data_IF_224194478320
#
_entry.id   IF_224194478320
#
_cell.length_a   1.000
_cell.length_b   1.000
_cell.length_c   1.000
_cell.angle_alpha   90.00
_cell.angle_beta   90.00
_cell.angle_gamma   90.00
#
_symmetry.space_group_name_H-M   'P 1'
#
loop_
_entity.id
_entity.type
_entity.pdbx_description
1 polymer ?
#
# COMPACT_ATOMS: atom_id res chain seq x y z
N UNK A 1 12.61 -25.39 -1.66
CA UNK A 1 13.73 -25.06 -2.60
C UNK A 1 14.35 -24.51 -3.73
N UNK A 2 13.05 -24.13 -4.59
CA UNK A 2 13.59 -23.49 -5.58
C UNK A 2 13.58 -22.03 -5.69
N UNK A 3 13.16 -21.52 -4.70
CA UNK A 3 13.42 -19.57 -4.15
C UNK A 3 15.13 -19.55 -3.91
N UNK A 4 15.15 -20.25 -2.44
CA UNK A 4 16.62 -20.61 -2.05
C UNK A 4 17.50 -20.67 -3.08
N UNK A 5 17.56 -21.93 -3.99
CA UNK A 5 18.69 -21.66 -5.06
C UNK A 5 18.70 -20.53 -6.05
N UNK A 6 17.28 -19.80 -6.37
CA UNK A 6 17.40 -18.99 -7.65
C UNK A 6 18.13 -17.76 -6.40
N UNK A 7 17.98 -17.41 -5.14
CA UNK A 7 18.64 -16.43 -4.41
C UNK A 7 20.14 -16.20 -4.95
N UNK A 8 20.79 -17.26 -5.54
CA UNK A 8 22.55 -17.52 -5.83
C UNK A 8 22.70 -17.43 -6.90
N UNK A 9 21.64 -18.18 -7.74
CA UNK A 9 22.01 -18.18 -9.17
C UNK A 9 21.48 -17.09 -10.34
N UNK A 10 20.21 -16.55 -9.92
CA UNK A 10 19.91 -15.63 -10.84
C UNK A 10 20.90 -14.41 -11.18
N UNK A 11 20.87 -13.98 -12.18
CA UNK A 11 21.47 -12.74 -12.36
C UNK A 11 20.65 -11.90 -13.15
N UNK A 12 20.36 -10.63 -12.74
CA UNK A 12 19.58 -9.93 -13.34
C UNK A 12 19.78 -8.99 -14.75
N UNK A 13 19.07 -9.32 -15.24
CA UNK A 13 19.06 -9.09 -16.33
C UNK A 13 19.56 -7.49 -16.66
N UNK A 14 19.09 -6.35 -15.80
CA UNK A 14 18.86 -5.45 -15.88
C UNK A 14 20.09 -4.82 -14.87
N UNK A 15 21.04 -5.19 -14.63
CA UNK A 15 21.63 -4.95 -13.77
C UNK A 15 22.15 -3.94 -13.43
N UNK A 16 22.88 -3.22 -14.71
CA UNK A 16 23.55 -2.11 -15.13
C UNK A 16 22.54 -0.91 -14.90
N UNK A 17 21.42 -0.68 -15.24
CA UNK A 17 20.18 -0.09 -15.22
C UNK A 17 19.79 0.43 -13.41
N UNK A 18 19.71 -1.08 -12.88
CA UNK A 18 19.19 -1.07 -11.79
C UNK A 18 20.20 -0.37 -10.91
N UNK A 19 21.78 -0.59 -10.83
CA UNK A 19 22.92 -0.23 -9.94
C UNK A 19 22.58 1.81 -10.54
N UNK A 20 22.36 1.84 -11.77
CA UNK A 20 22.23 3.26 -12.29
C UNK A 20 21.23 3.84 -11.95
N UNK A 21 20.11 3.56 -11.26
CA UNK A 21 18.92 4.09 -11.28
C UNK A 21 19.06 4.51 -10.22
N UNK A 22 19.10 5.92 -10.08
CA UNK A 22 19.42 6.86 -8.45
C UNK A 22 17.80 7.59 -8.22
N UNK A 23 16.84 7.33 -8.68
CA UNK A 23 15.44 7.74 -8.82
C UNK A 23 14.91 7.38 -7.36
N UNK A 24 14.66 8.82 -6.75
CA UNK A 24 13.74 8.99 -5.58
C UNK A 24 12.43 10.06 -5.81
N UNK A 25 11.53 9.56 -4.86
CA UNK A 25 10.37 10.36 -4.91
C UNK A 25 10.74 11.59 -4.37
N UNK A 26 10.26 12.36 -4.58
CA UNK A 26 10.43 13.89 -4.18
C UNK A 26 9.23 14.05 -3.11
N UNK A 27 10.20 14.57 -1.72
CA UNK A 27 9.63 14.81 -0.31
C UNK A 27 8.97 16.00 -0.32
N UNK A 28 8.07 17.12 0.25
CA UNK A 28 7.64 17.87 0.66
C UNK A 28 7.47 18.13 2.11
N UNK A 29 8.29 18.40 2.49
CA UNK A 29 9.24 17.93 3.82
C UNK A 29 7.99 19.38 4.61
N UNK A 30 7.37 19.02 5.95
CA UNK A 30 6.36 20.36 6.64
C UNK A 30 5.73 19.66 8.08
N UNK A 31 4.82 20.28 8.84
CA UNK A 31 4.26 19.77 9.82
C UNK A 31 3.24 18.76 8.81
N UNK A 32 2.87 17.76 9.89
CA UNK A 32 1.48 17.11 10.03
C UNK A 32 0.21 18.14 9.59
N UNK A 33 -0.50 17.82 8.30
CA UNK A 33 -1.99 18.73 7.83
C UNK A 33 -2.63 18.48 9.10
N UNK A 34 -3.67 18.99 9.44
CA UNK A 34 -4.54 19.54 10.20
C UNK A 34 -5.47 17.79 9.93
N UNK A 35 -6.76 17.68 10.71
CA UNK A 35 -8.06 17.14 9.90
C UNK A 35 -9.23 17.48 9.28
N UNK A 36 -8.81 18.83 8.85
CA UNK A 36 -10.45 20.19 8.61
C UNK A 36 -10.66 19.26 6.95
N UNK A 37 -9.98 19.09 6.28
CA UNK A 37 -10.40 18.54 5.11
C UNK A 37 -10.27 17.17 4.56
N UNK A 38 -11.39 16.30 4.02
CA UNK A 38 -10.75 14.91 3.25
C UNK A 38 -9.80 15.09 2.33
N UNK A 39 -8.90 14.20 2.50
CA UNK A 39 -7.58 14.32 1.74
C UNK A 39 -6.56 12.84 2.09
N UNK A 40 -5.93 12.64 1.20
CA UNK A 40 -5.12 11.44 0.98
C UNK A 40 -3.41 12.48 0.98
N UNK A 41 -2.61 11.88 1.48
CA UNK A 41 -1.05 11.93 1.61
C UNK A 41 -0.20 10.40 1.66
N UNK A 42 0.28 10.66 0.67
CA UNK A 42 1.54 9.63 0.28
C UNK A 42 2.56 9.96 1.52
N UNK A 43 3.17 8.74 2.30
CA UNK A 43 4.43 8.94 2.96
C UNK A 43 5.35 7.88 2.53
N UNK A 44 5.51 7.67 1.12
CA UNK A 44 6.29 7.16 0.89
C UNK A 44 5.89 5.23 1.00
N UNK A 45 6.21 4.40 -0.22
CA UNK A 45 6.14 2.86 -0.20
C UNK A 45 4.23 2.88 -0.30
N UNK A 46 4.29 1.55 0.52
CA UNK A 46 2.64 1.80 0.96
C UNK A 46 1.77 2.33 1.75
N UNK A 47 2.34 3.18 2.19
CA UNK A 47 2.47 4.23 3.42
C UNK A 47 1.70 5.11 3.01
N UNK A 48 0.23 5.54 3.56
CA UNK A 48 -0.55 6.83 3.12
C UNK A 48 -1.13 7.16 4.88
N UNK A 49 -1.58 8.78 5.16
CA UNK A 49 -2.70 8.98 5.69
C UNK A 49 -4.03 9.27 4.63
N UNK A 50 -5.16 9.10 5.09
CA UNK A 50 -6.40 9.22 4.85
C UNK A 50 -6.90 9.74 5.87
N UNK A 51 -7.33 11.37 5.65
CA UNK A 51 -8.64 11.91 6.37
C UNK A 51 -9.83 11.98 5.82
N UNK A 52 -10.28 11.26 6.56
CA UNK A 52 -12.04 11.60 6.22
C UNK A 52 -13.30 11.95 7.26
N UNK A 53 -13.92 12.62 6.92
CA UNK A 53 -14.83 13.41 7.72
C UNK A 53 -14.28 13.77 9.54
N UNK A 54 -13.05 14.32 9.37
CA UNK A 54 -12.34 14.70 10.92
C UNK A 54 -11.42 13.09 11.60
N UNK A 55 -11.80 11.96 10.28
CA UNK A 55 -11.19 11.18 11.56
C UNK A 55 -9.39 10.90 10.60
N UNK A 56 -8.76 10.60 11.03
CA UNK A 56 -7.85 10.01 10.13
C UNK A 56 -7.29 8.81 10.56
N UNK A 57 -6.99 8.13 9.27
CA UNK A 57 -6.79 6.35 8.85
C UNK A 57 -4.73 6.64 8.41
N UNK A 58 -4.33 5.52 9.15
CA UNK A 58 -3.07 5.60 8.49
C UNK A 58 -3.08 3.82 8.13
N UNK A 59 -2.64 3.75 6.31
CA UNK A 59 -2.76 2.91 5.95
C UNK A 59 -1.55 2.38 5.61
N UNK A 60 -1.23 0.98 5.72
CA UNK A 60 0.33 0.14 6.08
C UNK A 60 1.47 1.12 6.39
N UNK A 61 1.26 1.06 7.66
CA UNK A 61 2.65 2.19 8.47
C UNK A 61 3.80 1.43 8.74
N UNK A 62 4.16 1.68 7.41
CA UNK A 62 5.97 1.61 7.48
C UNK A 62 6.96 2.84 6.99
N UNK A 63 7.30 3.29 8.25
CA UNK A 63 7.49 4.72 8.50
C UNK A 63 9.39 4.07 9.20
N UNK A 64 9.55 3.40 9.52
CA UNK A 64 10.73 3.38 9.62
C UNK A 64 11.76 2.54 9.08
N UNK A 65 12.73 2.24 9.30
CA UNK A 65 13.60 1.13 8.50
C UNK A 65 13.18 -0.16 8.89
N UNK A 66 12.54 -1.31 7.68
CA UNK A 66 12.49 -2.62 7.87
C UNK A 66 13.57 -3.48 8.10
N UNK A 67 13.89 -4.47 9.34
CA UNK A 67 14.35 -5.21 9.43
C UNK A 67 15.78 -5.85 8.08
N UNK A 68 15.23 -5.92 6.83
CA UNK A 68 15.99 -6.48 5.75
C UNK A 68 16.13 -5.57 4.53
N UNK A 69 15.49 -4.41 4.53
CA UNK A 69 15.63 -3.26 3.15
C UNK A 69 16.08 -1.57 4.41
N UNK A 70 16.45 -1.27 3.73
CA UNK A 70 17.06 0.66 3.95
C UNK A 70 16.30 1.25 3.33
N UNK A 71 15.28 2.29 4.00
CA UNK A 71 14.81 3.33 3.54
C UNK A 71 15.34 4.11 2.85
N UNK A 72 15.07 4.74 1.79
CA UNK A 72 16.06 5.89 1.20
C UNK A 72 15.23 6.83 1.26
N UNK A 73 13.94 7.01 1.10
CA UNK A 73 13.45 8.57 1.59
C UNK A 73 13.42 8.88 2.57
N UNK A 74 13.49 10.49 2.89
CA UNK A 74 12.87 10.69 4.17
C UNK A 74 11.73 10.62 4.65
N UNK A 75 10.85 11.32 5.46
CA UNK A 75 9.76 11.49 5.95
C UNK A 75 9.58 12.52 5.89
N UNK A 76 8.14 12.89 5.32
CA UNK A 76 7.82 14.52 5.36
C UNK A 76 7.62 15.16 6.41
N UNK A 77 7.13 14.56 7.56
CA UNK A 77 7.43 15.33 8.97
C UNK A 77 7.66 13.79 10.44
N UNK A 78 7.26 14.35 11.48
CA UNK A 78 7.46 13.43 12.79
C UNK A 78 6.04 12.28 12.77
N UNK A 79 6.59 11.06 13.21
CA UNK A 79 5.83 9.93 12.95
C UNK A 79 5.17 10.30 14.05
N UNK A 80 5.49 11.07 15.25
CA UNK A 80 4.44 11.20 16.55
C UNK A 80 3.70 12.27 16.11
N UNK A 81 3.40 12.98 15.10
CA UNK A 81 2.63 14.12 14.94
C UNK A 81 1.58 13.62 13.98
N UNK A 82 1.47 12.17 13.38
CA UNK A 82 0.62 11.53 12.62
C UNK A 82 -0.39 11.24 13.72
N UNK A 83 -0.66 11.11 14.65
CA UNK A 83 -2.15 11.00 15.76
C UNK A 83 -3.28 10.19 15.22
N UNK A 84 -3.25 8.79 14.67
CA UNK A 84 -4.55 8.26 13.80
C UNK A 84 -5.76 8.04 14.56
N UNK A 85 -6.28 7.82 14.37
CA UNK A 85 -7.48 7.74 14.70
C UNK A 85 -8.15 6.11 14.57
N UNK A 86 -7.29 5.87 13.52
CA UNK A 86 -7.18 3.90 12.99
C UNK A 86 -6.27 3.84 11.80
N UNK A 87 -6.15 2.75 12.50
CA UNK A 87 -4.62 1.88 11.28
C UNK A 87 -5.55 0.95 10.41
N UNK A 88 -5.11 0.93 9.69
CA UNK A 88 -5.11 -0.41 8.30
C UNK A 88 -3.81 -0.89 7.94
N UNK A 89 -4.01 -1.98 7.84
CA UNK A 89 -2.72 -3.05 7.52
C UNK A 89 -3.40 -4.38 6.77
N UNK A 90 -3.04 -4.15 5.56
CA UNK A 90 -3.42 -5.27 4.64
C UNK A 90 -2.90 -6.21 4.90
N UNK A 91 -1.50 -6.54 5.45
CA UNK A 91 -0.93 -8.14 5.35
C UNK A 91 0.85 -7.82 6.74
N UNK A 92 0.81 -9.01 6.78
CA UNK A 92 1.76 -8.85 7.94
C UNK A 92 2.99 -8.95 7.15
N UNK A 93 3.41 -8.57 5.81
CA UNK A 93 4.88 -8.35 5.69
C UNK A 93 5.81 -6.76 6.66
N UNK A 94 7.04 -7.26 6.21
CA UNK A 94 7.34 -6.26 7.47
C UNK A 94 7.70 -4.46 6.77
N UNK A 95 6.99 -4.21 5.72
CA UNK A 95 7.27 -2.96 4.77
C UNK A 95 6.02 -2.62 4.35
N UNK A 96 5.03 -3.30 5.34
CA UNK A 96 3.69 -2.98 5.63
C UNK A 96 2.83 -3.05 7.29
N UNK A 97 3.30 -3.51 7.72
CA UNK A 97 3.12 -4.02 9.14
C UNK A 97 4.13 -3.91 9.99
N UNK A 98 5.19 -2.45 10.17
CA UNK A 98 6.17 -1.90 10.95
C UNK A 98 5.90 -1.80 12.57
N UNK A 99 5.86 -2.79 13.24
CA UNK A 99 5.68 -2.49 14.62
C UNK A 99 6.68 -1.22 15.53
N UNK A 100 7.53 -0.73 15.01
CA UNK A 100 8.20 0.03 15.44
C UNK A 100 7.75 1.81 14.73
N UNK A 101 7.40 1.69 13.77
CA UNK A 101 6.37 2.90 13.12
C UNK A 101 5.52 3.04 14.41
N UNK A 102 4.43 1.87 14.44
CA UNK A 102 3.42 1.89 15.42
C UNK A 102 3.88 2.52 16.70
N UNK A 103 4.87 1.25 17.03
CA UNK A 103 5.45 2.56 18.70
C UNK A 103 5.54 3.80 18.55
N UNK A 104 6.54 4.18 17.80
CA UNK A 104 6.70 5.51 17.40
C UNK A 104 5.70 6.46 17.23
N UNK A 105 4.31 6.25 16.88
CA UNK A 105 3.56 7.13 17.09
C UNK A 105 2.87 8.10 18.00
N UNK A 106 3.12 7.61 19.63
CA UNK A 106 2.95 7.86 20.53
C UNK A 106 1.35 8.09 21.31
N UNK A 107 0.75 7.35 20.41
CA UNK A 107 -0.75 7.49 20.62
C UNK A 107 -1.02 5.44 20.77
N UNK A 108 -2.19 5.45 21.29
CA UNK A 108 -2.75 4.11 21.33
C UNK A 108 -4.02 4.16 20.41
N UNK A 109 -3.69 4.18 19.34
CA UNK A 109 -4.82 3.91 18.25
C UNK A 109 -5.32 2.55 18.43
N UNK A 110 -6.59 2.04 17.47
CA UNK A 110 -7.19 1.31 17.11
C UNK A 110 -6.68 0.49 15.61
N UNK A 111 -6.28 -0.28 15.38
CA UNK A 111 -5.52 -0.97 13.57
C UNK A 111 -6.90 -2.47 14.14
N UNK A 112 -7.16 -2.32 12.77
CA UNK A 112 -8.09 -3.63 11.38
C UNK A 112 -6.78 -3.94 11.05
N UNK A 113 -7.03 -5.22 10.86
CA UNK A 113 -5.68 -6.32 10.49
C UNK A 113 -6.62 -7.44 10.17
N UNK A 114 -5.80 -8.20 9.36
CA UNK A 114 -6.26 -9.60 9.01
C UNK A 114 -5.97 -10.35 9.77
N UNK A 115 -7.33 -11.40 10.07
CA UNK A 115 -7.45 -12.59 10.77
C UNK A 115 -5.80 -13.37 10.95
N UNK A 116 -5.54 -13.33 12.71
CA UNK A 116 -4.37 -14.26 12.62
C UNK A 116 -2.71 -13.00 12.68
N UNK A 117 -3.15 -12.09 12.47
CA UNK A 117 -1.95 -10.85 12.88
C UNK A 117 -2.07 -10.21 13.90
N UNK A 118 -2.38 -10.23 14.69
CA UNK A 118 -2.98 -9.54 16.19
C UNK A 118 -1.86 -9.66 16.99
N UNK A 119 -1.06 -10.88 16.84
CA UNK A 119 -0.55 -12.01 17.29
C UNK A 119 1.03 -10.63 17.00
N UNK A 120 1.17 -10.73 16.24
CA UNK A 120 1.90 -9.92 16.30
C UNK A 120 2.49 -8.16 16.47
N UNK A 121 1.16 -7.76 16.91
CA UNK A 121 0.94 -6.78 18.07
C UNK A 121 0.87 -6.76 19.24
N UNK A 122 0.62 -8.11 19.94
CA UNK A 122 0.73 -7.91 21.15
C UNK A 122 1.69 -7.35 22.36
N UNK A 123 3.07 -6.67 22.09
CA UNK A 123 3.36 -5.76 22.60
C UNK A 123 3.44 -4.28 22.17
N UNK A 124 2.57 -4.29 21.21
CA UNK A 124 2.06 -2.57 21.46
C UNK A 124 0.92 -1.77 22.09
N UNK A 125 1.10 -1.47 22.59
CA UNK A 125 -0.03 -0.39 23.06
C UNK A 125 -1.39 -0.15 22.00
N UNK A 126 -1.87 -0.99 21.53
CA UNK A 126 -2.96 -0.83 20.77
C UNK A 126 -3.98 -1.51 20.94
N UNK A 127 -5.35 -1.58 20.52
CA UNK A 127 -6.37 -2.24 20.45
C UNK A 127 -6.40 -2.83 18.46
N UNK A 128 -6.11 -4.49 18.65
CA UNK A 128 -6.32 -4.68 17.70
C UNK A 128 -7.62 -5.56 17.09
N UNK A 129 -8.24 -4.75 16.12
CA UNK A 129 -9.57 -5.83 15.58
C UNK A 129 -9.53 -6.53 14.10
N UNK A 130 -9.44 -7.93 14.41
CA UNK A 130 -9.24 -8.99 12.94
C UNK A 130 -10.06 -8.98 11.96
N UNK A 131 -9.98 -8.91 10.88
CA UNK A 131 -11.24 -9.14 10.04
C UNK A 131 -10.60 -10.44 8.98
N UNK A 132 -12.28 -10.54 8.30
CA UNK A 132 -11.77 -12.15 7.54
C UNK A 132 -12.31 -10.92 6.13
N UNK A 133 -12.20 -11.50 4.94
CA UNK A 133 -12.47 -11.66 3.71
C UNK A 133 -14.25 -11.35 3.54
N UNK A 134 -14.36 -9.92 3.07
CA UNK A 134 -15.82 -9.96 2.89
C UNK A 134 -16.23 -9.06 4.52
N UNK A 135 -15.67 -9.19 5.36
CA UNK A 135 -16.23 -7.99 6.45
C UNK A 135 -16.02 -6.88 6.92
N UNK A 136 -17.08 -5.94 6.82
CA UNK A 136 -17.34 -4.75 6.90
C UNK A 136 -17.63 -4.14 8.19
N UNK A 137 -16.74 -3.35 8.84
CA UNK A 137 -17.40 -2.36 9.64
C UNK A 137 -17.39 -0.86 9.65
N UNK A 138 -17.41 0.27 10.79
CA UNK A 138 -17.60 1.67 10.55
C UNK A 138 -16.73 2.13 11.80
N UNK A 139 -16.35 3.34 11.00
CA UNK A 139 -15.22 4.47 11.71
C UNK A 139 -16.84 5.93 11.86
N UNK A 140 -17.42 5.90 12.35
CA UNK A 140 -18.37 7.01 12.10
C UNK A 140 -19.17 6.83 11.21
N UNK A 141 -19.21 7.39 10.23
CA UNK A 141 -19.76 7.25 8.87
C UNK A 141 -19.05 6.77 7.77
N UNK A 142 -17.79 5.93 8.12
CA UNK A 142 -16.96 5.84 6.91
C UNK A 142 -17.17 4.27 7.28
N UNK A 143 -17.02 3.62 6.29
CA UNK A 143 -17.63 2.01 5.92
C UNK A 143 -16.42 1.82 5.81
N UNK A 144 -15.60 0.24 6.32
CA UNK A 144 -14.73 -0.21 5.64
C UNK A 144 -14.48 -1.66 5.67
N UNK A 145 -14.43 -1.94 4.22
CA UNK A 145 -14.52 -3.78 3.94
C UNK A 145 -13.04 -4.08 3.62
N UNK A 146 -13.00 -5.17 4.50
CA UNK A 146 -11.56 -5.90 4.02
C UNK A 146 -11.96 -6.78 2.93
N UNK A 147 -10.84 -7.13 2.07
CA UNK A 147 -11.10 -7.55 0.41
C UNK A 147 -9.67 -8.70 0.26
N UNK A 148 -10.28 -9.59 -0.55
CA UNK A 148 -9.24 -10.41 -0.64
C UNK A 148 -8.41 -9.66 -1.88
N UNK A 149 -6.91 -10.39 -1.73
CA UNK A 149 -5.81 -10.09 -2.67
C UNK A 149 -5.31 -11.41 -3.18
N UNK A 150 -4.51 -11.31 -4.34
CA UNK A 150 -3.89 -12.19 -4.29
C UNK A 150 -2.37 -12.03 -4.13
N UNK A 151 -2.37 -12.37 -2.88
CA UNK A 151 -0.71 -12.72 -2.42
C UNK A 151 -0.89 -13.42 -0.98
N UNK A 152 0.00 -13.78 -0.29
CA UNK A 152 0.52 -14.43 1.03
C UNK A 152 0.87 -13.78 2.22
N UNK A 153 1.14 -14.44 3.58
CA UNK A 153 1.80 -13.68 4.29
C UNK A 153 2.65 -14.95 4.92
N UNK A 154 3.64 -14.10 5.32
CA UNK A 154 5.07 -14.87 6.51
C UNK A 154 5.66 -13.24 6.91
N UNK A 155 6.07 -13.90 8.02
CA UNK A 155 6.89 -12.89 8.80
C UNK A 155 7.85 -13.44 9.25
N UNK A 156 8.29 -14.62 10.19
CA UNK A 156 9.37 -15.20 10.50
C UNK A 156 9.87 -16.27 9.64
N UNK A 157 9.23 -16.89 8.12
CA UNK A 157 9.39 -17.58 7.51
C UNK A 157 9.04 -18.93 7.69
N UNK A 158 8.92 -19.32 8.94
CA UNK A 158 8.13 -20.56 9.53
C UNK A 158 6.73 -20.34 9.57
N UNK A 159 5.98 -19.19 9.31
CA UNK A 159 4.60 -18.67 9.58
C UNK A 159 3.90 -18.33 8.67
N UNK A 160 4.50 -19.20 7.39
CA UNK A 160 3.73 -18.60 5.93
C UNK A 160 2.07 -19.25 6.28
N UNK A 161 1.26 -18.14 5.90
CA UNK A 161 -0.16 -18.16 5.49
C UNK A 161 -0.65 -18.53 6.79
N UNK A 162 -0.17 -18.47 8.16
CA UNK A 162 -0.37 -18.21 9.44
C UNK A 162 -1.53 -17.09 9.72
N UNK A 163 -1.41 -16.38 8.78
CA UNK A 163 -2.37 -14.69 8.64
C UNK A 163 -3.24 -14.91 7.81
N UNK A 164 -4.23 -13.96 7.47
CA UNK A 164 -4.84 -13.78 5.94
C UNK A 164 -4.20 -12.41 5.54
N UNK A 165 -4.57 -12.13 4.68
CA UNK A 165 -4.37 -10.74 3.80
C UNK A 165 -4.98 -10.47 3.20
N UNK A 166 -5.08 -8.85 2.37
CA UNK A 166 -6.43 -8.54 1.60
C UNK A 166 -6.00 -7.30 1.15
N UNK A 167 -7.05 -6.58 0.61
CA UNK A 167 -7.02 -5.10 0.52
C UNK A 167 -8.27 -4.36 1.11
N UNK A 168 -8.45 -3.06 1.15
CA UNK A 168 -9.11 -2.46 2.31
C UNK A 168 -9.85 -1.81 0.78
N UNK A 169 -11.27 -1.82 0.94
CA UNK A 169 -12.22 -0.45 0.15
C UNK A 169 -12.98 0.07 1.65
N UNK A 170 -12.41 1.43 1.24
CA UNK A 170 -13.07 2.36 2.24
C UNK A 170 -14.53 3.21 1.57
N UNK A 171 -15.09 3.49 2.50
CA UNK A 171 -16.18 4.32 1.83
C UNK A 171 -17.28 5.30 2.64
N UNK A 172 -16.97 6.46 2.06
CA UNK A 172 -17.53 8.11 2.88
C UNK A 172 -18.21 8.93 1.92
N UNK A 173 -19.45 8.78 2.32
CA UNK A 173 -20.31 10.19 1.65
C UNK A 173 -20.57 9.76 0.05
N UNK A 174 -20.82 8.81 -0.41
CA UNK A 174 -20.72 8.07 -1.80
C UNK A 174 -19.59 8.18 -2.36
N UNK A 175 -18.44 8.32 -2.16
CA UNK A 175 -16.77 7.90 -2.26
C UNK A 175 -16.45 6.30 -1.97
N UNK A 176 -15.70 6.32 -3.06
CA UNK A 176 -15.39 4.66 -3.03
C UNK A 176 -13.65 4.64 -3.06
N UNK A 177 -13.11 4.48 -2.21
CA UNK A 177 -11.63 4.45 -1.90
C UNK A 177 -11.03 2.95 -1.83
N UNK A 178 -10.31 2.21 -3.09
CA UNK A 178 -9.36 1.06 -3.16
C UNK A 178 -8.34 0.94 -2.80
N UNK A 179 -7.85 0.77 -2.02
CA UNK A 179 -6.24 0.45 -1.49
C UNK A 179 -5.96 -1.04 -1.53
N UNK A 180 -5.53 -1.22 -2.61
CA UNK A 180 -4.70 -2.54 -2.84
C UNK A 180 -4.50 -3.25 -1.90
N UNK A 181 -3.34 -3.27 -0.91
CA UNK A 181 -2.09 -3.41 -1.04
C UNK A 181 -1.49 -4.16 -1.43
N UNK A 182 -0.87 -5.53 -1.65
CA UNK A 182 -0.19 -5.89 -2.14
C UNK A 182 -0.98 -7.21 -2.56
N UNK A 183 -0.93 -7.19 -4.02
CA UNK A 183 -1.52 -8.18 -5.03
C UNK A 183 -0.84 -8.48 -6.08
N UNK A 184 -0.92 -10.21 -6.81
CA UNK A 184 -1.23 -10.60 -8.35
C UNK A 184 -1.92 -9.95 -8.78
N UNK A 185 -2.67 -9.95 -10.76
CA UNK A 185 -3.14 -10.10 -10.91
C UNK A 185 -4.31 -10.97 -11.19
N UNK A 186 -5.48 -10.88 -10.59
CA UNK A 186 -6.31 -11.95 -11.03
C UNK A 186 -7.84 -11.56 -10.70
N UNK A 187 -8.78 -12.40 -11.30
CA UNK A 187 -9.86 -12.08 -11.33
C UNK A 187 -11.03 -11.24 -9.99
N UNK A 188 -10.33 -11.57 -9.19
CA UNK A 188 -11.05 -11.18 -8.17
C UNK A 188 -11.58 -9.88 -7.95
N UNK A 189 -10.22 -8.92 -8.97
CA UNK A 189 -10.79 -7.59 -9.46
C UNK A 189 -12.14 -6.96 -9.75
N UNK A 190 -12.73 -7.67 -10.92
CA UNK A 190 -13.80 -7.80 -11.51
C UNK A 190 -14.76 -8.38 -10.86
N UNK A 191 -14.69 -8.78 -10.17
CA UNK A 191 -15.60 -9.60 -8.72
C UNK A 191 -16.16 -8.01 -7.67
N UNK A 192 -14.88 -7.44 -7.58
CA UNK A 192 -14.87 -6.33 -6.47
C UNK A 192 -15.76 -5.71 -7.04
N UNK A 193 -15.68 -4.87 -8.35
CA UNK A 193 -16.50 -4.02 -8.94
C UNK A 193 -17.64 -4.36 -9.19
N UNK A 194 -17.97 -5.74 -9.20
CA UNK A 194 -19.52 -6.23 -9.91
C UNK A 194 -20.42 -6.11 -8.30
N UNK A 195 -19.58 -6.41 -7.21
CA UNK A 195 -19.93 -6.36 -6.12
C UNK A 195 -20.60 -5.05 -5.25
N UNK A 196 -19.49 -4.15 -5.62
CA UNK A 196 -19.26 -2.69 -5.01
C UNK A 196 -19.25 -1.41 -6.07
N UNK A 197 -19.51 -2.08 -7.00
CA UNK A 197 -19.77 -0.98 -8.14
C UNK A 197 -18.07 -0.32 -8.48
N UNK A 198 -18.11 0.96 -9.24
CA UNK A 198 -16.58 1.83 -9.68
C UNK A 198 -16.11 2.52 -8.18
N UNK A 199 -14.80 3.01 -8.37
CA UNK A 199 -13.95 3.01 -7.38
C UNK A 199 -13.52 4.57 -8.02
N UNK A 200 -13.75 5.06 -6.83
CA UNK A 200 -13.14 6.60 -7.50
C UNK A 200 -11.98 7.16 -7.63
N UNK A 201 -11.46 6.63 -6.26
CA UNK A 201 -9.79 6.24 -6.06
C UNK A 201 -9.51 5.41 -5.93
N UNK A 202 -8.23 4.51 -6.52
CA UNK A 202 -7.60 3.30 -6.64
C UNK A 202 -6.09 3.52 -6.21
N UNK A 203 -5.48 3.55 -4.84
CA UNK A 203 -4.45 3.36 -4.40
C UNK A 203 -3.14 1.75 -5.13
N UNK A 204 -2.82 1.83 -6.06
CA UNK A 204 -2.29 0.89 -6.89
C UNK A 204 -0.75 0.43 -7.12
N UNK A 205 -0.44 -0.82 -6.43
CA UNK A 205 1.12 -0.97 -6.81
C UNK A 205 1.75 -0.76 -8.03
N UNK A 206 3.24 -0.51 -8.05
CA UNK A 206 3.50 -0.37 -9.63
C UNK A 206 5.03 -1.03 -9.13
N UNK A 207 5.15 -1.87 -7.71
CA UNK A 207 6.84 -1.91 -7.88
C UNK A 207 6.69 -3.32 -7.19
N UNK A 208 8.02 -3.99 -7.12
CA UNK A 208 8.28 -5.31 -6.72
C UNK A 208 8.05 -6.43 -7.71
N UNK A 209 7.82 -6.03 -8.92
CA UNK A 209 7.48 -7.07 -10.07
C UNK A 209 8.61 -8.11 -10.78
N UNK A 210 9.75 -7.84 -10.49
CA UNK A 210 10.60 -7.91 -11.26
C UNK A 210 11.71 -9.74 -10.04
N UNK A 211 12.04 -10.69 -10.35
CA UNK A 211 11.77 -11.43 -11.80
C UNK A 211 10.25 -11.95 -11.87
N UNK A 212 9.45 -11.73 -13.33
CA UNK A 212 8.11 -12.14 -13.22
C UNK A 212 8.10 -13.62 -12.57
N UNK A 213 8.87 -14.49 -13.48
CA UNK A 213 8.34 -15.78 -12.60
C UNK A 213 8.55 -15.92 -11.46
N UNK A 214 8.36 -15.15 -10.48
CA UNK A 214 8.52 -15.46 -9.21
C UNK A 214 7.24 -14.05 -8.32
N UNK A 215 7.42 -13.45 -9.07
CA UNK A 215 6.64 -11.95 -8.94
C UNK A 215 5.35 -12.03 -8.71
N UNK A 216 4.96 -12.38 -10.01
CA UNK A 216 3.63 -12.16 -10.77
C UNK A 216 2.49 -12.91 -10.03
N UNK A 217 2.78 -13.72 -8.77
CA UNK A 217 1.96 -14.84 -8.34
C UNK A 217 1.36 -13.53 -7.02
N UNK A 218 2.62 -12.73 -7.23
CA UNK A 218 1.91 -11.49 -5.64
C UNK A 218 2.13 -10.52 -5.80
N UNK A 219 2.64 -9.72 -6.98
CA UNK A 219 2.80 -8.42 -7.28
C UNK A 219 2.34 -8.13 -8.47
N UNK A 220 1.47 -7.26 -8.78
CA UNK A 220 1.29 -6.87 -9.97
C UNK A 220 2.47 -5.71 -10.77
N UNK A 221 2.73 -5.95 -12.04
CA UNK A 221 3.46 -5.32 -12.45
C UNK A 221 3.07 -4.12 -13.56
N UNK A 222 3.39 -2.93 -13.69
CA UNK A 222 2.53 -1.83 -13.94
C UNK A 222 1.24 -1.50 -15.01
N UNK A 223 1.66 -2.38 -16.25
CA UNK A 223 0.50 -2.62 -16.86
C UNK A 223 -0.51 -3.44 -16.50
N UNK A 224 -0.27 -4.75 -15.43
CA UNK A 224 -1.44 -5.37 -14.45
C UNK A 224 -2.07 -4.70 -14.02
N UNK A 225 -1.06 -3.82 -13.22
CA UNK A 225 -1.89 -2.73 -12.09
C UNK A 225 -2.36 -1.72 -12.89
N UNK A 226 -2.45 -1.02 -14.08
CA UNK A 226 -3.37 -0.48 -15.09
C UNK A 226 -4.79 -1.07 -15.48
N UNK A 227 -4.50 -2.54 -15.56
CA UNK A 227 -5.43 -3.74 -16.17
C UNK A 227 -6.42 -3.25 -14.94
N UNK A 228 -5.41 -3.80 -13.57
CA UNK A 228 -6.87 -4.15 -12.25
C UNK A 228 -7.78 -2.57 -12.29
N UNK A 229 -6.99 -1.45 -12.30
CA UNK A 229 -7.53 0.03 -12.39
C UNK A 229 -9.06 -0.25 -13.57
N UNK A 230 -8.29 -0.59 -14.65
CA UNK A 230 -9.80 -0.69 -15.64
C UNK A 230 -11.01 -1.58 -15.26
N UNK A 231 -10.56 -3.02 -14.38
CA UNK A 231 -11.40 -4.09 -13.84
C UNK A 231 -11.94 -3.50 -12.92
N UNK A 232 -11.61 -2.49 -12.27
CA UNK A 232 -12.10 -1.59 -10.66
C UNK A 232 -13.36 -0.66 -11.06
N UNK A 233 -13.37 -0.47 -12.62
CA UNK A 233 -14.02 0.71 -12.94
C UNK A 233 -13.39 2.34 -12.55
N UNK A 234 -12.02 2.20 -12.26
CA UNK A 234 -11.55 3.65 -11.15
C UNK A 234 -11.10 5.05 -11.95
N UNK A 235 -11.15 5.66 -11.02
CA UNK A 235 -11.49 7.36 -11.73
C UNK A 235 -10.43 7.94 -11.44
N UNK A 236 -9.39 7.60 -10.62
CA UNK A 236 -8.15 8.21 -10.32
C UNK A 236 -7.33 6.96 -9.92
N UNK A 237 -6.23 7.27 -10.62
CA UNK A 237 -4.88 5.66 -10.38
C UNK A 237 -4.23 6.56 -9.23
N UNK A 238 -4.00 6.34 -8.13
CA UNK A 238 -2.40 6.81 -7.28
C UNK A 238 -1.53 5.60 -7.25
N UNK A 239 -0.83 5.79 -8.05
CA UNK A 239 0.69 4.99 -7.95
C UNK A 239 1.32 4.41 -6.23
N UNK A 240 1.61 3.33 -6.01
CA UNK A 240 2.72 3.27 -4.35
C UNK A 240 3.48 2.28 -4.50
N UNK A 241 3.84 1.93 -4.06
CA UNK A 241 5.13 0.37 -3.74
C UNK A 241 6.00 0.50 -4.83
N UNK A 242 6.83 1.62 -4.63
CA UNK A 242 8.03 2.21 -5.73
C UNK A 242 8.52 2.92 -4.73
N UNK A 243 10.14 3.22 -4.90
CA UNK A 243 11.20 4.40 -4.71
C UNK A 243 11.41 4.39 -3.57
N UNK A 244 11.19 3.95 -2.70
CA UNK A 244 11.19 4.21 -1.03
C UNK A 244 12.29 2.77 -0.13
N UNK A 245 11.62 1.61 -0.89
CA UNK A 245 12.36 0.40 -0.75
C UNK A 245 12.83 -0.20 -2.06
N UNK A 246 14.11 -0.44 -1.61
CA UNK A 246 14.62 -1.55 -2.66
C UNK A 246 14.07 -2.97 -2.76
N UNK A 247 13.06 -3.75 -2.96
CA UNK A 247 12.59 -5.00 -2.89
C UNK A 247 12.78 -6.04 -3.89
N UNK A 248 13.12 -6.00 -5.12
CA UNK A 248 12.91 -6.38 -6.33
C UNK A 248 14.23 -6.09 -6.62
N UNK A 249 14.01 -6.82 -8.50
CA UNK A 249 15.06 -6.37 -9.16
C UNK A 249 14.82 -5.19 -10.27
N UNK A 250 13.85 -5.22 -10.33
CA UNK A 250 13.76 -3.55 -11.50
C UNK A 250 14.13 -2.46 -11.02
N UNK A 251 14.96 -1.65 -11.55
CA UNK A 251 15.38 -0.75 -11.47
C UNK A 251 14.13 0.53 -10.29
N UNK A 252 14.49 1.19 -9.47
CA UNK A 252 13.65 2.08 -8.65
C UNK A 252 12.78 2.79 -9.05
N UNK A 253 13.08 3.64 -10.22
CA UNK A 253 11.87 4.40 -11.13
C UNK A 253 11.21 3.63 -12.15
N UNK A 254 11.33 2.55 -12.26
CA UNK A 254 10.71 1.79 -13.74
C UNK A 254 9.36 1.70 -13.77
N UNK A 255 9.02 1.27 -12.24
CA UNK A 255 7.47 1.21 -12.81
C UNK A 255 6.58 2.58 -12.24
N UNK A 256 7.06 3.22 -11.69
CA UNK A 256 6.69 4.88 -12.39
C UNK A 256 6.63 5.21 -13.45
N UNK A 257 7.91 5.04 -14.21
CA UNK A 257 8.13 5.60 -15.40
C UNK A 257 7.31 5.09 -16.43
N UNK A 258 7.26 3.64 -16.18
CA UNK A 258 6.36 3.13 -17.31
C UNK A 258 4.42 3.38 -17.30
N UNK A 259 4.17 3.76 -15.40
CA UNK A 259 2.58 4.14 -15.26
C UNK A 259 2.69 5.44 -15.82
N UNK A 260 3.55 6.59 -16.18
CA UNK A 260 3.66 7.88 -16.24
C UNK A 260 3.71 7.65 -18.05
N UNK A 261 4.37 7.08 -18.92
CA UNK A 261 4.32 6.79 -20.03
C UNK A 261 3.32 6.42 -20.70
N UNK A 262 2.46 5.57 -19.67
CA UNK A 262 1.21 4.81 -20.23
C UNK A 262 -0.15 5.94 -19.51
N UNK A 263 0.29 6.97 -19.07
CA UNK A 263 -0.67 7.74 -18.60
C UNK A 263 -1.95 8.20 -19.16
N UNK A 264 -1.38 8.85 -20.74
CA UNK A 264 -2.18 9.34 -21.69
C UNK A 264 -2.91 8.36 -22.74
N UNK A 265 -2.46 6.96 -22.97
CA UNK A 265 -2.58 6.15 -23.74
C UNK A 265 -4.19 5.34 -22.99
N UNK A 266 -3.43 4.83 -21.62
CA UNK A 266 -4.42 3.50 -20.79
C UNK A 266 -4.78 4.34 -19.83
N UNK A 267 -4.64 5.03 -19.26
CA UNK A 267 -5.41 5.83 -17.78
C UNK A 267 -6.16 6.75 -18.38
N UNK A 268 -6.32 7.34 -19.44
CA UNK A 268 -7.25 8.69 -20.09
C UNK A 268 -6.59 10.11 -19.09
N UNK A 269 -5.39 10.14 -18.58
CA UNK A 269 -5.02 11.55 -17.75
C UNK A 269 -5.42 11.27 -16.48
N UNK A 270 -6.18 9.67 -15.98
CA UNK A 270 -6.52 9.63 -14.59
C UNK A 270 -5.27 9.41 -13.52
N UNK A 271 -4.46 9.11 -14.12
CA UNK A 271 -2.97 8.99 -13.16
C UNK A 271 -3.03 10.25 -12.42
N UNK A 272 -2.71 10.37 -11.01
CA UNK A 272 -2.64 11.26 -10.30
C UNK A 272 -0.78 10.51 -9.30
N UNK A 273 -0.09 10.94 -9.26
CA UNK A 273 1.14 10.61 -8.79
C UNK A 273 1.28 11.91 -7.62
N UNK A 274 1.55 11.46 -6.78
CA UNK A 274 1.71 12.10 -5.20
C UNK A 274 3.38 12.54 -5.24
N UNK A 275 3.98 13.25 -5.05
CA UNK A 275 5.08 13.65 -3.96
C UNK A 275 5.02 13.06 -2.65
N UNK A 276 5.81 12.49 -1.80
CA UNK A 276 5.48 12.38 -0.37
C UNK A 276 5.66 13.64 0.54
N UNK A 277 4.55 13.19 1.28
CA UNK A 277 3.94 14.52 1.91
C UNK A 277 2.54 15.55 1.43
N UNK A 278 2.74 15.29 -0.26
CA UNK A 278 1.79 15.97 -1.00
C UNK A 278 0.75 16.04 -0.58
N UNK A 279 -0.10 16.77 -0.41
CA UNK A 279 -1.61 16.85 -0.20
C UNK A 279 -2.40 16.41 -1.69
N UNK A 280 -3.45 15.59 -1.44
CA UNK A 280 -4.41 15.43 -2.79
C UNK A 280 -5.66 15.57 -1.92
N UNK A 281 -6.62 16.63 -2.52
CA UNK A 281 -7.77 16.64 -1.54
C UNK A 281 -8.69 15.89 -2.50
N UNK A 282 -9.27 15.17 -1.28
CA UNK A 282 -10.57 13.95 -2.06
C UNK A 282 -12.08 15.23 -1.74
N UNK A 283 -12.25 15.56 -3.28
CA UNK A 283 -13.52 16.29 -3.33
C UNK A 283 -14.75 16.04 -3.20
N UNK A 284 -15.84 16.81 -2.60
CA UNK A 284 -17.09 16.52 -1.75
C UNK A 284 -18.37 15.73 -3.13
#
# INVERSE_FOLDING_TARGET
MRILKWRFTYKNPQQQEFESDDFLPKVIEGAVPDKGIDKLIWLGHASFILDLGGKRLLLDPCLTQPPTVKRRTKLPFGIDGIKPDLILVSHGHYDHFDTRTIAALGVSPTALMPTGLSKYAKKLNIKCFEMEWGQKTMLGDIEIVFLPAYHWHSRYGFDKNRALWGSFLIRYRGKQIYFCGDSGYNTHFTKIRSEYGDMDICIMPVGAYKPDFIMKHSHMNPYESMQTFRDLGGKVFVPMHYGTFILSYEPPGEGIRIARAAAEHTLGGKLRELDIGEIMEIGR
#
